data_IF_918487553408
#
_entry.id   IF_918487553408
#
_cell.length_a   1.000
_cell.length_b   1.000
_cell.length_c   1.000
_cell.angle_alpha   90.00
_cell.angle_beta   90.00
_cell.angle_gamma   90.00
#
_symmetry.space_group_name_H-M   'P 1'
#
loop_
_entity.id
_entity.type
_entity.pdbx_description
1 polymer ?
#
# COMPACT_ATOMS: atom_id res chain seq x y z
N UNK A 1 -2.00 -1.68 -6.81
CA UNK A 1 -0.95 -0.27 -6.36
C UNK A 1 -0.16 -0.85 -5.08
N UNK A 2 -0.65 -1.16 -4.16
CA UNK A 2 0.39 -1.46 -2.84
C UNK A 2 1.56 -2.40 -3.28
N UNK A 3 1.65 -3.31 -4.07
CA UNK A 3 2.70 -4.06 -4.76
C UNK A 3 3.62 -3.34 -5.70
N UNK A 4 3.02 -2.53 -6.57
CA UNK A 4 3.46 -1.33 -7.33
C UNK A 4 4.36 -0.08 -6.24
N UNK A 5 3.78 0.65 -5.42
CA UNK A 5 4.39 0.82 -4.47
C UNK A 5 5.88 -0.04 -3.89
N UNK A 6 5.38 -1.16 -3.20
CA UNK A 6 6.77 -1.46 -2.72
C UNK A 6 7.76 -2.16 -3.63
N UNK A 7 7.43 -2.42 -4.99
CA UNK A 7 7.95 -2.33 -6.02
C UNK A 7 8.93 -1.16 -6.26
N UNK A 8 8.55 -0.56 -6.45
CA UNK A 8 9.42 0.94 -6.40
C UNK A 8 10.54 1.26 -5.47
N UNK A 9 9.84 0.92 -3.93
CA UNK A 9 10.62 0.54 -2.96
C UNK A 9 11.88 0.32 -2.36
N UNK A 10 11.58 -1.17 -3.43
CA UNK A 10 12.67 -1.62 -3.94
C UNK A 10 13.86 -1.66 -4.39
N UNK A 11 13.67 -0.35 -5.15
CA UNK A 11 14.60 0.55 -6.26
C UNK A 11 15.43 1.73 -5.54
N UNK A 12 15.09 1.84 -4.38
CA UNK A 12 15.69 2.63 -3.60
C UNK A 12 17.54 2.55 -3.63
N UNK A 13 18.28 3.25 -3.57
CA UNK A 13 19.41 3.49 -4.17
C UNK A 13 20.13 3.16 -5.53
N UNK A 14 18.93 2.72 -6.36
CA UNK A 14 19.15 2.48 -7.23
C UNK A 14 19.23 3.28 -8.51
N UNK A 15 19.61 3.49 -10.15
CA UNK A 15 19.13 4.52 -10.70
C UNK A 15 17.30 3.94 -11.11
N UNK A 16 17.18 2.96 -10.99
CA UNK A 16 15.59 2.49 -11.42
C UNK A 16 14.68 3.51 -10.57
N UNK A 17 15.13 3.83 -8.95
CA UNK A 17 14.43 4.58 -8.31
C UNK A 17 13.73 5.90 -8.95
N UNK A 18 12.68 6.20 -9.51
CA UNK A 18 12.54 7.75 -9.73
C UNK A 18 11.35 8.05 -8.58
N UNK A 19 11.21 9.42 -8.16
CA UNK A 19 10.58 9.65 -7.40
C UNK A 19 9.17 9.97 -7.94
N UNK A 20 8.95 10.08 -9.03
CA UNK A 20 7.83 10.09 -9.77
C UNK A 20 7.07 8.86 -10.11
N UNK A 21 7.53 7.65 -10.27
CA UNK A 21 6.66 6.78 -10.19
C UNK A 21 6.29 6.71 -8.21
N UNK A 22 7.60 6.54 -8.20
CA UNK A 22 6.81 6.63 -6.27
C UNK A 22 5.65 7.39 -5.79
N UNK A 23 5.67 8.51 -6.17
CA UNK A 23 4.55 9.59 -6.21
C UNK A 23 3.55 9.06 -6.51
N UNK A 24 3.49 8.72 -8.13
CA UNK A 24 2.51 8.05 -8.92
C UNK A 24 1.40 7.12 -8.17
N UNK A 25 2.51 5.75 -7.95
CA UNK A 25 1.72 4.53 -7.36
C UNK A 25 1.30 4.64 -5.67
N UNK A 26 2.02 5.49 -5.23
CA UNK A 26 1.54 5.44 -3.75
C UNK A 26 0.12 6.62 -3.80
N UNK A 27 0.16 7.74 -4.52
CA UNK A 27 -1.58 8.56 -4.44
C UNK A 27 -2.38 7.75 -5.55
N UNK A 28 -1.89 7.00 -6.24
CA UNK A 28 -3.08 6.15 -6.82
C UNK A 28 -3.67 5.19 -6.01
N UNK A 29 -2.51 4.23 -5.16
CA UNK A 29 -2.99 3.35 -4.21
C UNK A 29 -3.62 4.34 -3.08
N UNK A 30 -3.57 5.31 -2.59
CA UNK A 30 -4.58 6.04 -1.42
C UNK A 30 -5.67 6.44 -1.82
N UNK A 31 -5.88 7.51 -2.96
CA UNK A 31 -6.90 7.96 -3.56
C UNK A 31 -8.15 6.66 -4.04
N UNK A 32 -7.58 5.85 -5.05
CA UNK A 32 -8.45 4.52 -5.04
C UNK A 32 -8.77 4.04 -3.68
N UNK A 33 -8.35 3.43 -3.11
CA UNK A 33 -8.64 3.04 -1.84
C UNK A 33 -9.75 3.81 -1.11
N UNK A 34 -9.45 4.86 -0.99
CA UNK A 34 -10.34 6.16 -0.70
C UNK A 34 -12.15 5.65 -1.13
N UNK A 35 -12.17 5.39 -2.49
CA UNK A 35 -13.01 4.76 -3.10
C UNK A 35 -14.47 3.89 -2.64
N UNK A 36 -13.28 2.90 -1.97
CA UNK A 36 -14.44 1.66 -1.39
C UNK A 36 -15.47 2.08 0.27
N UNK A 37 -15.32 3.42 0.58
CA UNK A 37 -16.07 4.02 1.63
C UNK A 37 -17.61 4.10 0.99
N UNK A 38 -17.80 4.81 -0.29
CA UNK A 38 -18.91 4.89 -0.58
C UNK A 38 -19.93 4.15 -1.10
N UNK A 39 -19.62 2.76 -1.12
CA UNK A 39 -20.06 1.41 -1.40
C UNK A 39 -21.43 0.90 -0.28
N UNK A 40 -22.27 1.07 -0.49
CA UNK A 40 -23.35 1.04 0.64
C UNK A 40 -23.21 -0.44 0.48
N UNK A 41 -22.68 -1.43 -0.04
CA UNK A 41 -22.35 -2.89 0.16
C UNK A 41 -20.88 -3.20 0.68
N UNK A 42 -20.13 -1.97 1.18
CA UNK A 42 -19.01 -2.37 0.83
C UNK A 42 -18.48 -3.95 2.09
N UNK A 43 -17.86 -4.36 1.97
CA UNK A 43 -17.85 -5.67 3.01
C UNK A 43 -16.38 -5.72 3.12
N UNK A 44 -15.65 -4.57 3.22
CA UNK A 44 -14.57 -4.33 4.72
C UNK A 44 -15.84 -3.73 5.65
N UNK A 45 -14.97 -4.21 7.08
CA UNK A 45 -15.59 -3.26 8.07
C UNK A 45 -14.69 -1.99 8.40
N UNK A 46 -15.19 -1.26 9.12
CA UNK A 46 -14.82 0.36 9.35
C UNK A 46 -13.72 0.14 9.84
N UNK A 47 -13.55 -0.54 10.86
CA UNK A 47 -12.29 -1.09 11.66
C UNK A 47 -11.36 -1.36 11.41
N UNK A 48 -11.32 -1.92 10.15
CA UNK A 48 -10.20 -3.02 9.32
C UNK A 48 -9.99 -1.77 7.93
N UNK A 49 -11.11 -0.65 7.33
CA UNK A 49 -10.60 0.43 6.87
C UNK A 49 -9.86 1.43 7.45
N UNK A 50 -10.17 1.79 8.75
CA UNK A 50 -9.31 2.86 9.18
C UNK A 50 -7.58 2.25 8.97
N UNK A 51 -7.96 0.70 9.96
CA UNK A 51 -6.55 0.08 10.05
C UNK A 51 -5.98 0.13 9.23
N UNK A 52 -6.71 -0.24 7.41
CA UNK A 52 -6.10 0.01 6.34
C UNK A 52 -5.03 1.24 6.16
N UNK A 53 -6.01 2.73 6.49
CA UNK A 53 -5.46 3.67 5.92
C UNK A 53 -4.49 4.26 6.92
N UNK A 54 -4.51 3.66 8.31
CA UNK A 54 -3.73 3.67 8.89
C UNK A 54 -2.04 3.19 8.99
N UNK A 55 -1.89 2.19 8.25
CA UNK A 55 -1.18 1.88 7.59
C UNK A 55 -0.38 1.84 6.30
N UNK A 56 -1.07 2.62 5.49
CA UNK A 56 -0.59 3.44 4.01
C UNK A 56 -0.34 4.75 4.58
N UNK A 57 -0.28 5.03 5.84
CA UNK A 57 -0.18 6.61 6.22
C UNK A 57 -0.89 7.79 5.22
N UNK A 58 -0.59 8.81 5.63
CA UNK A 58 -0.84 10.26 5.28
C UNK A 58 0.08 10.43 4.01
N UNK A 59 1.56 9.94 4.04
CA UNK A 59 2.76 10.32 3.19
C UNK A 59 3.66 8.84 2.84
N UNK A 60 4.32 8.58 1.84
CA UNK A 60 5.10 7.66 1.35
C UNK A 60 6.30 8.08 2.69
N UNK A 61 6.94 6.81 3.11
CA UNK A 61 8.54 6.99 3.36
C UNK A 61 9.08 6.54 2.41
N UNK A 62 9.93 7.66 2.20
CA UNK A 62 11.59 7.76 1.40
C UNK A 62 12.44 7.79 1.28
N UNK A 63 13.47 7.31 0.30
CA UNK A 63 14.42 6.61 0.67
C UNK A 63 15.74 7.48 1.43
N UNK A 64 15.65 8.57 1.68
CA UNK A 64 16.21 9.54 2.48
C UNK A 64 16.02 9.46 4.63
N UNK A 65 14.97 8.81 4.47
CA UNK A 65 14.58 7.97 6.08
C UNK A 65 15.24 6.95 6.43
N UNK A 66 15.60 6.60 7.97
CA UNK A 66 15.93 5.97 8.70
C UNK A 66 15.99 4.34 8.15
N UNK A 67 16.67 3.34 7.52
CA UNK A 67 16.59 1.89 7.06
C UNK A 67 15.42 1.43 7.99
N UNK A 68 15.01 1.36 9.07
CA UNK A 68 14.23 0.44 9.88
C UNK A 68 12.70 1.41 10.00
N UNK A 69 12.53 2.13 9.30
CA UNK A 69 11.80 3.20 9.17
C UNK A 69 10.99 2.62 8.13
N UNK A 70 11.97 2.44 6.63
CA UNK A 70 11.46 1.91 5.76
C UNK A 70 10.98 0.67 5.48
N UNK A 71 11.88 -0.39 6.51
CA UNK A 71 11.55 -1.62 6.17
C UNK A 71 9.87 -1.96 7.38
N UNK A 72 9.99 -1.02 8.41
CA UNK A 72 8.57 -0.92 9.05
C UNK A 72 7.54 -0.85 8.46
N UNK A 73 7.75 0.75 7.32
CA UNK A 73 6.82 0.78 6.41
C UNK A 73 6.27 -0.15 5.14
N UNK A 74 7.12 -1.09 4.60
CA UNK A 74 7.06 -1.75 3.79
C UNK A 74 5.67 -3.46 4.34
N UNK A 75 6.45 -3.68 5.96
CA UNK A 75 5.82 -4.43 6.62
C UNK A 75 4.24 -3.81 6.59
N UNK A 76 4.25 -2.60 6.94
CA UNK A 76 2.73 -1.70 7.15
C UNK A 76 2.10 -1.80 5.41
N UNK A 77 2.76 -2.00 4.70
CA UNK A 77 2.01 -2.10 3.64
C UNK A 77 1.33 -3.42 2.86
N UNK A 78 2.60 -4.35 3.19
CA UNK A 78 2.35 -6.04 3.43
C UNK A 78 1.02 -6.04 4.11
N UNK A 79 0.89 -5.75 5.68
CA UNK A 79 -0.22 -6.11 6.59
C UNK A 79 -1.54 -5.44 5.72
N UNK A 80 -1.64 -4.30 5.27
CA UNK A 80 -2.34 -3.55 4.58
C UNK A 80 -3.04 -4.20 3.51
N UNK A 81 -2.33 -4.38 2.18
CA UNK A 81 -2.48 -5.84 1.25
C UNK A 81 -3.41 -6.89 1.78
N UNK A 82 -2.65 -7.80 3.15
CA UNK A 82 -3.43 -8.83 3.23
C UNK A 82 -4.60 -8.90 3.86
N UNK A 83 -5.08 -7.35 4.72
CA UNK A 83 -6.60 -6.94 4.55
C UNK A 83 -7.07 -6.74 3.40
N UNK A 84 -6.76 -6.53 2.26
CA UNK A 84 -8.04 -6.60 1.50
C UNK A 84 -8.09 -7.66 1.03
N UNK A 85 -6.94 -8.64 0.77
CA UNK A 85 -6.76 -10.12 0.18
C UNK A 85 -7.69 -10.71 1.25
N UNK A 86 -7.82 -10.71 2.94
CA UNK A 86 -8.67 -11.32 3.38
C UNK A 86 -9.92 -10.88 3.40
N UNK A 87 -10.80 -9.47 3.41
CA UNK A 87 -11.75 -9.01 2.98
C UNK A 87 -12.52 -9.66 1.70
N UNK A 88 -11.89 -9.70 0.60
CA UNK A 88 -12.20 -10.13 -0.80
C UNK A 88 -11.74 -11.72 -1.12
N UNK A 89 -11.68 -12.39 -0.23
CA UNK A 89 -11.48 -13.51 -0.43
C UNK A 89 -10.35 -13.74 -1.53
N UNK A 90 -9.25 -12.82 -2.12
CA UNK A 90 -8.29 -12.77 -3.10
C UNK A 90 -7.17 -13.83 -2.38
N UNK A 91 -6.82 -14.83 -3.74
CA UNK A 91 -6.14 -15.99 -3.64
C UNK A 91 -4.95 -15.14 -3.40
N UNK A 92 -4.02 -15.56 -2.68
CA UNK A 92 -2.20 -15.48 -2.06
C UNK A 92 -1.63 -15.22 -3.90
N UNK A 93 -1.79 -15.94 -4.25
CA UNK A 93 -0.84 -16.07 -5.88
C UNK A 93 -1.43 -14.48 -6.76
N UNK A 94 -2.75 -14.39 -6.68
CA UNK A 94 -3.08 -13.27 -7.75
C UNK A 94 -2.79 -12.04 -6.92
N UNK A 95 -3.07 -12.18 -5.41
CA UNK A 95 -2.50 -11.32 -4.34
C UNK A 95 -1.08 -10.48 -4.67
N UNK A 96 0.04 -11.74 -4.79
CA UNK A 96 1.33 -11.28 -5.06
C UNK A 96 1.88 -11.07 -6.28
N UNK A 97 0.70 -11.38 -7.58
CA UNK A 97 0.72 -10.74 -9.16
C UNK A 97 0.34 -9.57 -9.52
N UNK A 98 -1.15 -9.04 -8.83
CA UNK A 98 -1.61 -8.25 -9.12
C UNK A 98 -0.98 -6.59 -8.88
#
# INVERSE_FOLDING_TARGET
>A
YINSTLAVMEKYGTQEYTFANHAKFWSEMKGYALAFQFNPHAKISVSDFVLFHELVGDNPVLMNQDPSEIDSYKQKLLTARDILATTYEFKEENVKNW
#
